data_IF_635415435053
#
_entry.id   IF_635415435053
#
_cell.length_a   1.000
_cell.length_b   1.000
_cell.length_c   1.000
_cell.angle_alpha   90.00
_cell.angle_beta   90.00
_cell.angle_gamma   90.00
#
_symmetry.space_group_name_H-M   'P 1'
#
loop_
_entity.id
_entity.type
_entity.pdbx_description
1 polymer ?
#
# COMPACT_ATOMS: atom_id res chain seq x y z
N UNK A 1 38.33 -17.07 21.36
CA UNK A 1 37.64 -16.40 20.10
C UNK A 1 38.18 -15.27 20.59
N UNK A 2 38.50 -14.88 19.17
CA UNK A 2 38.84 -13.52 18.94
C UNK A 2 38.31 -12.28 18.05
N UNK A 3 37.39 -11.64 18.68
CA UNK A 3 36.57 -10.84 18.66
C UNK A 3 36.82 -9.97 17.80
N UNK A 4 38.01 -9.44 17.70
CA UNK A 4 38.89 -8.43 17.06
C UNK A 4 38.91 -8.50 15.19
N UNK A 5 39.22 -9.98 15.12
CA UNK A 5 39.74 -10.81 13.85
C UNK A 5 37.85 -10.66 12.97
N UNK A 6 36.59 -11.05 14.13
CA UNK A 6 35.42 -11.52 13.71
C UNK A 6 35.28 -10.11 13.00
N UNK A 7 35.07 -8.92 13.56
CA UNK A 7 34.77 -7.66 13.35
C UNK A 7 34.77 -7.58 11.95
N UNK A 8 36.42 -7.95 11.80
CA UNK A 8 36.91 -7.43 10.50
C UNK A 8 36.60 -8.58 9.35
N UNK A 9 35.93 -9.46 9.95
CA UNK A 9 35.95 -10.39 8.61
C UNK A 9 34.00 -11.13 9.03
N UNK A 10 33.23 -10.17 9.03
CA UNK A 10 31.82 -10.49 9.43
C UNK A 10 31.80 -12.59 8.84
N UNK A 11 32.15 -12.35 7.73
CA UNK A 11 31.61 -14.24 6.64
C UNK A 11 32.19 -15.05 7.90
N UNK A 12 32.55 -14.86 8.72
CA UNK A 12 33.52 -16.18 9.30
C UNK A 12 32.30 -16.52 10.57
N UNK A 13 31.52 -16.09 10.45
CA UNK A 13 30.33 -15.88 11.30
C UNK A 13 29.55 -17.38 10.94
N UNK A 14 29.62 -18.16 12.14
CA UNK A 14 29.35 -19.85 12.11
C UNK A 14 28.58 -20.16 13.36
N UNK A 15 27.96 -21.28 13.29
CA UNK A 15 26.87 -21.39 14.41
C UNK A 15 28.01 -22.26 15.78
N UNK A 16 29.23 -22.21 15.58
CA UNK A 16 30.11 -22.53 16.77
C UNK A 16 30.63 -21.07 17.17
N UNK A 17 30.81 -20.23 16.61
CA UNK A 17 30.94 -18.72 16.69
C UNK A 17 29.76 -18.16 18.09
N UNK A 18 28.53 -18.57 17.44
CA UNK A 18 27.38 -17.72 18.28
C UNK A 18 27.09 -18.65 19.24
N UNK A 19 27.53 -19.94 19.61
CA UNK A 19 27.63 -20.71 20.78
C UNK A 19 29.06 -19.83 22.00
N UNK A 20 29.93 -19.74 21.05
CA UNK A 20 31.08 -19.31 21.93
C UNK A 20 30.54 -17.28 22.51
N UNK A 21 29.96 -16.56 21.32
CA UNK A 21 29.44 -14.93 21.73
C UNK A 21 28.21 -15.40 23.06
N UNK A 22 27.07 -16.72 22.92
CA UNK A 22 26.42 -16.94 23.81
C UNK A 22 27.16 -17.20 25.28
N UNK A 23 27.62 -17.75 25.09
CA UNK A 23 28.77 -18.52 26.57
C UNK A 23 29.53 -17.28 26.71
N UNK A 24 30.29 -16.08 25.83
CA UNK A 24 31.10 -14.90 26.46
C UNK A 24 30.25 -14.05 27.20
N UNK A 25 29.09 -13.82 26.83
CA UNK A 25 28.04 -13.05 27.31
C UNK A 25 26.99 -12.98 28.57
N UNK A 26 27.31 -15.03 28.57
CA UNK A 26 26.46 -15.06 29.76
C UNK A 26 27.61 -14.56 31.08
N UNK A 27 28.88 -14.72 30.88
CA UNK A 27 29.98 -13.95 31.50
C UNK A 27 29.90 -12.77 31.79
N UNK A 28 29.57 -11.89 30.51
CA UNK A 28 30.18 -10.44 30.70
C UNK A 28 28.47 -9.56 29.77
N UNK A 29 27.50 -9.68 30.72
CA UNK A 29 26.54 -8.92 30.24
C UNK A 29 26.29 -7.62 29.27
N UNK A 30 27.62 -6.76 29.77
CA UNK A 30 27.39 -5.72 29.29
C UNK A 30 28.72 -5.24 28.51
N UNK A 31 29.00 -6.50 27.67
CA UNK A 31 30.21 -6.39 26.91
C UNK A 31 29.59 -6.07 25.41
N UNK A 32 29.40 -4.49 25.24
CA UNK A 32 28.86 -4.15 23.62
C UNK A 32 29.03 -4.85 22.63
N UNK A 33 30.23 -5.17 22.51
CA UNK A 33 30.58 -5.23 20.82
C UNK A 33 30.85 -6.76 20.71
N UNK A 34 30.59 -7.88 21.63
CA UNK A 34 30.36 -9.31 21.46
C UNK A 34 28.17 -9.08 21.38
N UNK A 35 27.99 -8.39 21.79
CA UNK A 35 26.43 -8.14 21.55
C UNK A 35 25.77 -7.69 20.60
N UNK A 36 26.68 -6.82 20.02
CA UNK A 36 26.82 -6.39 18.10
C UNK A 36 26.88 -7.23 17.40
N UNK A 37 28.37 -8.41 17.47
CA UNK A 37 28.31 -9.31 16.87
C UNK A 37 27.54 -10.46 17.15
N UNK A 38 27.02 -10.70 18.21
CA UNK A 38 26.10 -11.81 18.04
C UNK A 38 25.03 -11.56 17.58
N UNK A 39 24.68 -10.34 17.54
CA UNK A 39 23.25 -9.77 16.42
C UNK A 39 23.86 -10.07 15.31
N UNK A 40 25.15 -9.66 14.95
CA UNK A 40 25.74 -9.28 13.17
C UNK A 40 25.42 -10.83 13.10
N UNK A 41 25.39 -11.73 13.89
CA UNK A 41 25.77 -13.74 13.78
C UNK A 41 24.07 -13.87 13.19
N UNK A 42 23.52 -13.69 14.21
CA UNK A 42 22.28 -13.80 13.98
C UNK A 42 21.20 -13.38 13.01
N UNK A 43 21.68 -12.51 12.35
CA UNK A 43 21.19 -11.51 11.06
C UNK A 43 21.54 -12.65 9.71
N UNK A 44 22.91 -12.51 9.95
CA UNK A 44 23.50 -13.75 8.61
C UNK A 44 22.95 -14.99 8.59
N UNK A 45 22.95 -15.45 9.77
CA UNK A 45 22.21 -16.79 9.88
C UNK A 45 20.84 -16.79 9.33
N UNK A 46 20.20 -15.78 9.69
CA UNK A 46 18.30 -15.69 9.38
C UNK A 46 18.04 -16.37 10.38
N UNK A 47 18.85 -16.90 11.81
CA UNK A 47 17.91 -16.96 13.08
C UNK A 47 16.58 -16.40 13.70
N UNK A 48 15.28 -16.78 13.86
CA UNK A 48 14.55 -16.50 14.44
C UNK A 48 14.22 -15.62 15.59
N UNK A 49 15.36 -16.38 16.81
CA UNK A 49 15.19 -15.44 17.73
C UNK A 49 16.29 -14.33 17.67
N UNK A 50 16.55 -14.11 16.30
CA UNK A 50 17.21 -12.92 16.09
C UNK A 50 16.60 -11.08 16.75
N UNK A 51 14.96 -11.26 16.66
CA UNK A 51 14.56 -10.30 17.02
C UNK A 51 14.26 -9.97 18.44
N UNK A 52 14.36 -11.04 19.05
CA UNK A 52 14.08 -10.95 20.34
C UNK A 52 15.41 -10.40 21.38
N UNK A 53 16.53 -11.07 20.36
CA UNK A 53 17.55 -11.09 21.17
C UNK A 53 18.38 -9.15 20.79
N UNK A 54 17.58 -8.66 19.60
CA UNK A 54 17.76 -7.20 18.80
C UNK A 54 16.73 -6.38 20.35
N UNK A 55 16.21 -6.75 20.37
CA UNK A 55 15.45 -5.64 21.71
C UNK A 55 15.77 -6.33 22.86
N UNK A 56 16.82 -6.85 22.91
CA UNK A 56 17.25 -7.38 24.76
C UNK A 56 18.59 -6.26 24.56
N UNK A 57 19.04 -6.70 23.15
CA UNK A 57 20.90 -5.76 22.66
C UNK A 57 20.46 -3.95 22.86
N UNK A 58 19.31 -3.75 22.29
CA UNK A 58 18.87 -2.44 22.02
C UNK A 58 19.13 -1.73 23.83
N UNK A 59 18.67 -2.63 24.79
CA UNK A 59 18.74 -2.03 26.20
C UNK A 59 20.59 -1.84 26.60
N UNK A 60 21.51 -2.40 25.98
CA UNK A 60 22.77 -2.70 26.37
C UNK A 60 23.32 -1.82 25.77
N UNK A 61 23.26 -1.28 24.09
CA UNK A 61 23.87 -0.89 23.45
C UNK A 61 23.24 0.57 23.44
N UNK A 62 24.50 1.33 23.71
CA UNK A 62 24.88 2.89 24.05
C UNK A 62 24.36 3.81 22.75
N UNK A 63 24.88 3.54 21.33
CA UNK A 63 24.26 3.81 20.18
C UNK A 63 23.76 2.92 19.40
N UNK A 64 21.96 3.31 19.49
CA UNK A 64 21.21 2.46 18.79
C UNK A 64 21.29 2.81 17.06
N UNK A 65 22.08 3.64 16.72
CA UNK A 65 22.38 3.79 15.39
C UNK A 65 22.53 2.63 14.78
N UNK A 66 24.01 2.11 15.59
CA UNK A 66 24.61 0.97 14.96
C UNK A 66 23.76 -0.41 14.76
N UNK A 67 22.77 -0.41 15.40
CA UNK A 67 21.77 -1.36 15.68
C UNK A 67 20.76 -0.81 14.24
N UNK A 68 20.48 0.55 14.24
CA UNK A 68 20.16 0.80 12.91
C UNK A 68 20.30 0.45 11.71
N UNK A 69 21.63 0.91 11.71
CA UNK A 69 22.39 0.91 10.12
C UNK A 69 22.76 -0.50 10.25
N UNK A 70 22.51 -1.64 11.02
CA UNK A 70 22.75 -3.00 11.07
C UNK A 70 21.79 -3.89 10.23
N UNK A 71 20.60 -3.31 10.69
CA UNK A 71 18.88 -4.21 10.17
C UNK A 71 18.88 -3.12 8.95
N UNK A 72 18.56 -2.05 8.25
CA UNK A 72 17.90 -0.90 7.96
C UNK A 72 18.85 0.17 7.41
N UNK A 73 20.07 0.09 7.79
CA UNK A 73 21.20 0.58 6.92
C UNK A 73 21.22 0.87 5.37
N UNK A 74 20.60 0.10 5.14
CA UNK A 74 20.77 -0.41 3.27
C UNK A 74 19.64 -0.27 2.65
N UNK A 75 18.16 0.14 3.28
CA UNK A 75 16.93 1.02 3.20
C UNK A 75 17.23 2.59 2.95
N UNK A 76 18.18 2.78 3.65
CA UNK A 76 18.49 4.65 4.05
C UNK A 76 19.52 5.12 3.50
N UNK A 77 20.37 4.14 2.57
CA UNK A 77 21.47 4.36 1.67
C UNK A 77 21.28 5.61 0.70
N UNK A 78 19.96 5.64 0.44
CA UNK A 78 19.56 6.68 -0.98
C UNK A 78 19.05 7.64 -0.42
N UNK A 79 19.73 8.58 -0.46
CA UNK A 79 19.47 10.56 -0.59
C UNK A 79 20.58 11.11 -0.56
N UNK A 80 21.98 10.77 -0.34
CA UNK A 80 22.78 11.74 0.17
C UNK A 80 23.95 11.93 -1.40
N UNK A 81 24.02 10.88 -2.41
CA UNK A 81 24.71 11.00 -3.57
C UNK A 81 24.19 11.45 -4.41
N UNK A 82 22.99 11.63 -4.81
CA UNK A 82 22.29 12.37 -5.52
C UNK A 82 22.66 13.81 -5.25
N UNK A 83 22.03 14.80 -4.34
CA UNK A 83 22.55 15.83 -4.20
C UNK A 83 23.72 16.50 -4.06
N UNK A 84 24.83 15.65 -3.60
CA UNK A 84 26.55 16.32 -3.88
C UNK A 84 26.56 16.42 -5.80
N UNK A 85 25.62 15.40 -6.90
CA UNK A 85 26.22 15.56 -8.21
C UNK A 85 25.51 16.81 -8.59
N UNK A 86 24.31 17.18 -8.60
CA UNK A 86 23.66 18.08 -8.90
C UNK A 86 24.21 19.39 -8.77
N UNK A 87 25.11 19.82 -7.29
CA UNK A 87 25.31 21.20 -7.19
C UNK A 87 26.97 21.58 -8.32
N UNK A 88 27.37 20.48 -8.21
CA UNK A 88 28.96 20.43 -9.22
C UNK A 88 29.00 20.16 -10.96
N UNK A 89 27.26 20.17 -11.15
CA UNK A 89 27.43 21.16 -13.06
C UNK A 89 26.48 22.23 -13.51
N UNK A 90 26.71 23.67 -11.82
CA UNK A 90 26.51 24.90 -12.46
C UNK A 90 27.26 25.60 -12.40
N UNK A 91 28.89 24.71 -12.15
CA UNK A 91 30.27 25.82 -12.32
C UNK A 91 30.58 25.39 -13.34
N UNK A 92 30.56 25.70 -15.00
CA UNK A 92 31.33 25.59 -16.26
C UNK A 92 30.80 26.19 -17.06
N UNK A 93 30.20 27.05 -17.55
CA UNK A 93 30.00 27.60 -19.46
C UNK A 93 29.60 29.10 -18.91
N UNK A 94 30.01 29.79 -18.75
CA UNK A 94 29.70 31.25 -19.12
C UNK A 94 30.74 32.09 -19.82
N UNK A 95 30.86 32.16 -21.37
CA UNK A 95 31.65 33.10 -21.91
C UNK A 95 31.11 33.25 -23.35
N UNK A 96 30.01 33.69 -24.33
CA UNK A 96 30.36 34.60 -25.36
C UNK A 96 29.07 35.26 -25.06
N UNK A 97 28.95 36.56 -25.28
CA UNK A 97 27.71 37.61 -25.77
C UNK A 97 28.65 38.39 -27.21
N UNK A 98 27.84 38.96 -27.79
CA UNK A 98 26.69 39.60 -27.75
C UNK A 98 25.81 39.93 -29.46
N UNK A 99 24.78 39.49 -29.69
CA UNK A 99 23.67 40.81 -31.16
C UNK A 99 22.27 40.64 -30.69
N UNK A 100 21.95 42.12 -30.04
CA UNK A 100 21.21 43.04 -30.94
C UNK A 100 19.51 41.87 -31.33
N UNK A 101 18.80 41.75 -30.61
CA UNK A 101 17.22 41.35 -30.37
C UNK A 101 16.43 41.65 -28.88
N UNK A 102 16.27 42.91 -28.37
CA UNK A 102 16.68 43.23 -27.05
C UNK A 102 15.13 43.84 -26.11
N UNK A 103 13.82 43.49 -26.77
CA UNK A 103 12.56 43.56 -25.63
C UNK A 103 11.75 42.76 -25.69
N UNK A 104 11.48 42.12 -26.86
CA UNK A 104 10.63 40.83 -27.07
C UNK A 104 10.91 40.02 -26.06
N UNK A 105 12.48 39.21 -26.34
CA UNK A 105 13.30 37.93 -25.34
C UNK A 105 13.28 38.58 -24.16
N UNK A 106 13.17 39.74 -23.85
CA UNK A 106 14.01 39.88 -22.38
C UNK A 106 12.25 39.68 -21.05
N UNK A 107 10.88 40.27 -21.68
CA UNK A 107 9.57 40.24 -21.34
C UNK A 107 9.05 38.92 -21.04
N UNK A 108 9.43 38.20 -22.53
CA UNK A 108 9.43 36.94 -22.39
C UNK A 108 9.98 35.90 -21.14
N UNK A 109 11.00 35.99 -21.28
CA UNK A 109 12.45 35.38 -20.02
C UNK A 109 12.43 35.94 -18.50
N UNK A 110 11.23 37.00 -18.47
CA UNK A 110 10.71 37.56 -17.11
C UNK A 110 9.42 36.96 -17.19
N UNK A 111 9.02 36.58 -18.08
CA UNK A 111 7.58 36.13 -17.43
C UNK A 111 7.70 34.45 -17.73
N UNK A 112 8.75 33.59 -18.19
CA UNK A 112 9.29 32.10 -17.84
C UNK A 112 10.18 32.43 -16.28
N UNK A 113 10.44 33.02 -16.35
CA UNK A 113 10.92 33.14 -15.21
C UNK A 113 10.00 33.27 -13.90
N UNK A 114 8.84 34.25 -13.95
CA UNK A 114 8.14 34.04 -13.04
C UNK A 114 7.50 33.17 -13.16
N UNK A 115 6.69 32.61 -14.17
CA UNK A 115 5.96 31.32 -14.60
C UNK A 115 6.56 30.11 -13.51
N UNK A 116 8.11 29.80 -13.41
CA UNK A 116 8.45 28.99 -13.15
C UNK A 116 8.51 29.21 -11.29
N UNK A 117 8.51 30.37 -10.93
CA UNK A 117 8.26 31.19 -9.66
C UNK A 117 7.11 31.19 -8.89
N UNK A 118 6.16 30.75 -9.52
CA UNK A 118 4.82 30.64 -8.79
C UNK A 118 4.70 29.39 -8.87
N UNK A 119 4.40 28.47 -7.31
CA UNK A 119 4.70 27.49 -6.82
C UNK A 119 3.12 26.66 -7.76
N UNK A 120 3.08 26.24 -8.70
CA UNK A 120 2.10 25.20 -9.30
C UNK A 120 1.95 24.54 -8.21
N UNK A 121 0.83 24.83 -7.97
CA UNK A 121 -0.24 24.05 -6.88
C UNK A 121 -1.03 22.87 -7.83
N UNK A 122 0.15 21.98 -8.34
CA UNK A 122 -0.08 20.46 -8.94
C UNK A 122 0.31 19.86 -8.33
N UNK A 123 -0.66 19.38 -7.87
CA UNK A 123 -1.04 17.99 -6.93
C UNK A 123 -0.17 16.58 -8.41
N UNK A 124 1.10 17.07 -8.23
CA UNK A 124 1.39 15.79 -9.19
C UNK A 124 2.34 15.62 -8.18
N UNK A 125 2.28 14.54 -7.35
CA UNK A 125 3.47 13.61 -6.92
C UNK A 125 5.05 13.97 -7.31
N UNK A 126 5.12 14.84 -6.08
CA UNK A 126 6.76 14.43 -6.21
C UNK A 126 7.43 13.16 -5.50
N UNK A 127 7.39 12.40 -6.69
CA UNK A 127 8.17 11.18 -6.57
C UNK A 127 9.52 11.04 -5.69
N UNK A 128 9.15 11.06 -4.45
CA UNK A 128 10.16 10.61 -3.17
C UNK A 128 11.14 9.52 -3.92
N UNK A 129 12.28 9.57 -3.76
CA UNK A 129 13.02 8.70 -4.07
C UNK A 129 12.39 7.21 -3.56
N UNK A 130 12.45 6.24 -4.44
CA UNK A 130 11.66 4.90 -4.43
C UNK A 130 12.57 4.40 -3.41
N UNK A 131 11.90 4.49 -2.04
CA UNK A 131 12.64 3.92 -0.65
C UNK A 131 11.08 2.70 -0.69
N UNK A 132 11.62 1.00 0.27
CA UNK A 132 10.70 0.50 0.50
C UNK A 132 9.87 0.92 1.87
N UNK A 133 9.09 1.15 2.00
CA UNK A 133 8.31 1.78 3.65
C UNK A 133 8.31 0.64 4.30
N UNK A 134 9.04 0.84 5.44
CA UNK A 134 9.65 -0.01 6.35
C UNK A 134 8.09 -0.06 7.48
N UNK A 135 8.08 -1.10 8.14
CA UNK A 135 6.93 -1.24 9.09
C UNK A 135 7.25 0.14 10.09
N UNK A 136 8.16 0.55 10.54
CA UNK A 136 8.57 1.46 11.74
C UNK A 136 7.70 2.76 10.60
N UNK A 137 7.77 2.79 9.30
CA UNK A 137 6.88 4.48 9.41
C UNK A 137 5.45 4.49 9.25
N UNK A 138 5.15 3.27 9.77
CA UNK A 138 3.44 2.98 9.76
C UNK A 138 3.29 3.56 11.45
N UNK A 139 4.36 3.84 12.11
CA UNK A 139 4.08 4.40 13.33
C UNK A 139 4.21 5.84 13.12
N UNK A 140 5.02 6.57 12.62
CA UNK A 140 5.38 7.91 12.14
C UNK A 140 4.00 8.53 11.31
N UNK A 141 3.60 7.96 10.27
CA UNK A 141 2.59 8.02 9.45
C UNK A 141 2.02 7.42 9.08
N UNK A 142 0.72 6.91 9.34
CA UNK A 142 0.44 5.55 9.06
C UNK A 142 -0.66 6.10 7.31
N UNK A 143 -0.63 7.34 6.93
CA UNK A 143 -1.45 7.73 5.51
C UNK A 143 -0.58 7.78 4.79
N UNK A 144 0.81 8.18 5.03
CA UNK A 144 2.22 7.74 4.06
C UNK A 144 2.73 6.66 3.46
N UNK A 145 2.58 5.70 4.63
CA UNK A 145 2.88 4.33 4.46
C UNK A 145 1.95 3.23 3.90
N UNK A 146 0.71 4.04 4.05
CA UNK A 146 -0.22 3.18 3.26
C UNK A 146 -0.52 3.74 2.10
N UNK A 147 -0.37 4.88 1.32
CA UNK A 147 -0.09 5.25 -0.25
C UNK A 147 0.88 5.18 -0.72
N UNK A 148 2.31 4.66 -0.03
CA UNK A 148 3.53 4.55 -0.59
C UNK A 148 3.88 2.74 -1.08
N UNK A 149 3.08 1.64 0.19
CA UNK A 149 2.97 0.27 0.03
C UNK A 149 1.70 0.22 -1.05
N UNK A 150 0.62 0.81 -1.21
CA UNK A 150 0.16 0.65 -2.18
C UNK A 150 0.42 1.07 -4.38
N UNK A 151 1.34 1.74 -3.73
CA UNK A 151 2.00 1.95 -5.10
C UNK A 151 3.04 0.80 -5.90
N UNK A 152 3.75 0.34 -4.90
CA UNK A 152 4.28 -0.93 -5.01
C UNK A 152 3.57 -2.09 -5.41
N UNK A 153 2.34 -2.00 -4.74
CA UNK A 153 1.89 -3.73 -5.34
C UNK A 153 1.11 -3.83 -6.56
N UNK A 154 0.96 -2.57 -7.39
CA UNK A 154 0.48 -2.27 -8.86
C UNK A 154 1.49 -2.60 -9.81
N UNK A 155 3.29 -3.14 -9.21
CA UNK A 155 4.15 -3.07 -9.96
C UNK A 155 4.95 -4.44 -9.90
N UNK A 156 4.36 -5.99 -9.01
CA UNK A 156 5.04 -6.97 -9.07
C UNK A 156 4.11 -8.23 -9.07
N UNK A 157 3.61 -8.87 -10.09
CA UNK A 157 3.07 -9.80 -10.55
C UNK A 157 2.42 -10.87 -10.05
N UNK A 158 0.93 -10.62 -10.56
CA UNK A 158 -0.29 -11.43 -10.07
C UNK A 158 0.52 -12.64 -10.64
N UNK A 159 0.77 -13.64 -10.07
CA UNK A 159 0.85 -15.24 -10.00
C UNK A 159 0.57 -15.88 -11.34
N UNK A 160 0.95 -15.60 -12.70
CA UNK A 160 0.43 -16.47 -14.08
C UNK A 160 -0.12 -17.85 -14.18
N UNK A 161 -0.91 -18.01 -13.58
CA UNK A 161 -1.22 -19.21 -13.54
C UNK A 161 -0.82 -19.80 -14.99
N UNK A 162 -0.27 -21.10 -15.05
CA UNK A 162 -0.20 -22.28 -16.54
C UNK A 162 -1.21 -21.25 -17.67
N UNK A 163 -0.95 -21.35 -18.72
CA UNK A 163 -2.58 -21.01 -19.39
C UNK A 163 -3.02 -19.07 -19.61
N UNK A 164 -2.21 -18.39 -19.14
CA UNK A 164 -3.10 -17.22 -18.74
C UNK A 164 -2.33 -16.33 -20.08
N UNK A 165 -1.41 -16.86 -20.62
CA UNK A 165 -0.52 -16.40 -22.16
C UNK A 165 -2.01 -16.45 -22.99
N UNK A 166 -2.84 -18.05 -23.00
CA UNK A 166 -3.67 -18.19 -23.86
C UNK A 166 -4.74 -17.40 -23.80
N UNK A 167 -5.26 -17.07 -22.60
CA UNK A 167 -6.71 -16.47 -22.07
C UNK A 167 -6.63 -15.03 -22.74
N UNK A 168 -5.36 -14.71 -22.14
CA UNK A 168 -5.01 -12.93 -22.82
C UNK A 168 -5.26 -12.68 -24.56
N UNK A 169 -4.22 -14.06 -25.28
CA UNK A 169 -4.18 -13.81 -26.99
C UNK A 169 -5.67 -14.29 -26.87
N UNK A 170 -6.70 -14.64 -26.50
CA UNK A 170 -8.39 -15.62 -26.61
C UNK A 170 -9.10 -13.96 -26.35
N UNK A 171 -8.96 -13.39 -25.70
CA UNK A 171 -9.55 -12.08 -25.42
C UNK A 171 -9.26 -10.52 -25.89
N UNK A 172 -7.87 -10.86 -26.23
CA UNK A 172 -7.08 -9.65 -27.18
C UNK A 172 -7.28 -9.97 -28.51
N UNK A 173 -7.18 -11.36 -28.93
CA UNK A 173 -6.55 -11.26 -30.44
C UNK A 173 -7.42 -12.48 -31.09
N UNK A 174 -8.43 -12.50 -30.68
CA UNK A 174 -9.53 -13.66 -31.73
C UNK A 174 -11.08 -13.15 -31.47
N UNK A 175 -11.71 -12.98 -32.94
CA UNK A 175 -12.76 -12.46 -33.34
C UNK A 175 -13.71 -13.21 -33.12
N UNK A 176 -14.05 -14.30 -31.62
CA UNK A 176 -15.01 -14.81 -31.38
C UNK A 176 -16.18 -14.36 -30.13
N UNK A 177 -16.83 -13.17 -30.87
CA UNK A 177 -18.09 -12.73 -30.17
C UNK A 177 -19.18 -14.07 -30.06
N UNK A 178 -19.21 -14.73 -28.52
CA UNK A 178 -20.00 -15.42 -28.21
C UNK A 178 -21.65 -15.08 -28.08
N UNK A 179 -21.96 -15.17 -29.23
CA UNK A 179 -23.66 -14.45 -29.73
C UNK A 179 -24.55 -16.01 -29.08
N UNK A 180 -24.98 -15.51 -27.82
CA UNK A 180 -26.22 -16.57 -27.27
C UNK A 180 -27.12 -16.69 -28.70
N UNK A 181 -27.20 -17.94 -28.93
CA UNK A 181 -28.38 -18.77 -29.30
C UNK A 181 -29.74 -18.43 -28.46
N UNK A 182 -30.57 -17.67 -29.47
CA UNK A 182 -31.90 -17.37 -28.75
C UNK A 182 -33.13 -18.43 -28.18
N UNK A 183 -32.57 -20.12 -29.04
CA UNK A 183 -33.17 -20.65 -28.80
C UNK A 183 -32.20 -21.75 -27.92
N UNK A 184 -32.80 -22.23 -26.87
CA UNK A 184 -32.28 -23.39 -26.20
C UNK A 184 -32.73 -24.81 -26.35
N UNK A 185 -31.49 -25.64 -27.29
CA UNK A 185 -32.00 -26.74 -28.16
C UNK A 185 -32.18 -28.57 -27.00
N UNK A 186 -31.52 -27.89 -25.68
CA UNK A 186 -31.92 -29.22 -24.49
C UNK A 186 -32.95 -28.45 -23.83
N UNK A 187 -33.99 -28.72 -23.01
CA UNK A 187 -34.13 -28.45 -21.34
C UNK A 187 -33.82 -29.76 -20.83
N UNK A 188 -33.15 -29.96 -19.59
CA UNK A 188 -33.08 -31.09 -18.70
C UNK A 188 -34.98 -31.31 -18.07
N UNK A 189 -35.18 -32.74 -18.56
CA UNK A 189 -35.94 -33.19 -17.99
C UNK A 189 -35.86 -32.78 -16.32
N UNK A 190 -36.04 -32.23 -15.47
CA UNK A 190 -36.67 -32.25 -14.02
C UNK A 190 -37.87 -33.34 -13.88
N UNK A 191 -37.13 -34.05 -13.18
CA UNK A 191 -37.85 -35.34 -12.48
C UNK A 191 -37.75 -35.13 -10.95
N UNK A 192 -38.28 -33.15 -10.67
CA UNK A 192 -38.72 -33.05 -9.06
C UNK A 192 -40.08 -33.18 -8.78
N UNK A 193 -40.67 -34.44 -8.32
CA UNK A 193 -41.71 -34.42 -7.71
C UNK A 193 -41.21 -34.11 -6.08
N UNK A 194 -42.05 -33.40 -5.90
CA UNK A 194 -41.83 -32.79 -4.03
C UNK A 194 -41.04 -31.66 -4.46
N UNK A 195 -41.13 -30.88 -4.53
CA UNK A 195 -41.65 -28.91 -3.32
C UNK A 195 -41.84 -27.88 -3.98
N UNK A 196 -42.79 -27.20 -3.97
CA UNK A 196 -43.23 -26.06 -4.10
C UNK A 196 -42.91 -25.78 -2.83
N UNK A 197 -40.93 -25.46 -2.72
CA UNK A 197 -40.58 -24.16 -1.90
C UNK A 197 -41.10 -23.00 -2.67
N UNK A 198 -41.74 -22.43 -1.55
CA UNK A 198 -42.12 -21.11 -1.96
C UNK A 198 -40.62 -20.04 -1.21
N UNK A 199 -40.49 -19.78 -2.83
CA UNK A 199 -38.88 -19.15 -2.53
C UNK A 199 -39.07 -17.61 -2.67
N UNK A 200 -40.21 -17.24 -1.55
CA UNK A 200 -40.35 -15.63 -1.64
C UNK A 200 -40.09 -15.59 -0.05
N UNK A 201 -39.35 -14.99 0.21
CA UNK A 201 -38.88 -13.59 1.00
C UNK A 201 -37.92 -13.15 1.97
N UNK A 202 -36.79 -14.20 2.63
CA UNK A 202 -35.84 -13.89 2.94
C UNK A 202 -34.17 -13.38 2.35
N UNK A 203 -35.31 -12.79 1.47
CA UNK A 203 -33.67 -12.18 0.58
C UNK A 203 -32.93 -11.26 1.91
N UNK A 204 -31.15 -11.31 1.24
CA UNK A 204 -30.64 -10.41 2.04
C UNK A 204 -31.00 -9.29 2.48
N UNK A 205 -31.48 -8.82 2.97
CA UNK A 205 -31.66 -7.40 3.23
C UNK A 205 -30.56 -6.96 4.15
N UNK A 206 -29.50 -5.21 3.94
CA UNK A 206 -29.00 -5.36 4.58
C UNK A 206 -28.76 -3.71 4.57
N UNK A 207 -28.16 -2.64 5.48
CA UNK A 207 -28.07 -1.29 5.33
C UNK A 207 -27.67 -0.96 4.04
N UNK A 208 -26.20 -1.70 3.70
CA UNK A 208 -25.48 -1.39 2.23
C UNK A 208 -26.44 -1.17 1.42
N UNK A 209 -27.38 -2.26 1.00
CA UNK A 209 -27.98 -2.76 -0.60
C UNK A 209 -29.11 -1.93 -0.06
N UNK A 210 -29.33 -1.27 0.59
CA UNK A 210 -30.66 0.04 0.72
C UNK A 210 -30.19 1.10 0.73
N UNK A 211 -28.95 1.68 1.22
CA UNK A 211 -27.92 2.49 0.35
C UNK A 211 -27.85 2.43 -0.89
N UNK A 212 -27.43 1.42 -1.54
CA UNK A 212 -27.04 1.54 -3.42
C UNK A 212 -28.62 1.77 -3.96
N UNK A 213 -29.76 1.27 -3.36
CA UNK A 213 -30.80 1.60 -4.10
C UNK A 213 -31.44 3.08 -4.08
N UNK A 214 -31.20 4.00 -2.88
CA UNK A 214 -31.23 5.36 -2.96
C UNK A 214 -30.10 5.84 -4.13
N UNK A 215 -29.31 5.66 -4.17
CA UNK A 215 -28.23 5.84 -5.07
C UNK A 215 -28.46 5.63 -6.41
N UNK A 216 -29.36 4.41 -6.79
CA UNK A 216 -30.11 4.02 -8.25
C UNK A 216 -31.74 5.40 -8.11
N UNK A 217 -31.75 5.66 -7.07
CA UNK A 217 -33.02 6.55 -7.51
C UNK A 217 -34.59 5.22 -6.47
N UNK A 218 -33.78 4.44 -6.53
CA UNK A 218 -35.10 3.48 -6.63
C UNK A 218 -35.23 3.63 -5.01
N UNK A 219 -36.02 4.64 -4.40
CA UNK A 219 -36.43 5.06 -2.90
C UNK A 219 -37.62 4.34 -2.55
N UNK A 220 -38.17 3.60 -3.15
CA UNK A 220 -39.83 2.98 -2.98
C UNK A 220 -38.77 1.23 -2.15
N UNK A 221 -38.47 0.72 -3.12
CA UNK A 221 -37.59 -0.33 -2.75
C UNK A 221 -36.89 -0.31 -1.56
N UNK A 222 -36.43 0.53 -1.33
CA UNK A 222 -34.89 1.27 0.12
C UNK A 222 -35.56 1.29 1.01
N UNK A 223 -37.24 2.02 1.16
CA UNK A 223 -38.11 2.14 2.00
C UNK A 223 -38.20 1.08 2.93
N UNK A 224 -38.82 -0.18 1.83
CA UNK A 224 -38.89 -1.67 2.26
C UNK A 224 -37.96 -2.01 2.70
N UNK A 225 -36.97 -2.22 2.37
CA UNK A 225 -35.64 -2.90 3.06
C UNK A 225 -35.22 -2.06 4.49
N UNK A 226 -35.34 -1.03 4.62
CA UNK A 226 -35.01 -0.13 5.98
C UNK A 226 -36.49 -0.47 6.74
N UNK A 227 -37.70 -0.74 6.34
CA UNK A 227 -38.68 -1.26 7.05
C UNK A 227 -38.64 -2.17 7.96
N UNK A 228 -38.15 -3.31 6.76
CA UNK A 228 -37.90 -4.63 7.56
C UNK A 228 -36.91 -4.52 8.16
N UNK A 229 -35.49 -4.44 8.24
CA UNK A 229 -34.41 -3.77 9.13
C UNK A 229 -34.73 -3.42 10.52
N UNK A 230 -35.47 -2.43 10.31
CA UNK A 230 -36.93 -2.25 11.68
C UNK A 230 -36.73 -3.00 12.60
N UNK A 231 -37.76 -4.31 11.76
CA UNK A 231 -38.05 -5.22 12.14
C UNK A 231 -37.27 -6.35 13.12
N UNK A 232 -36.28 -6.32 12.50
CA UNK A 232 -34.82 -7.09 12.71
C UNK A 232 -34.30 -6.60 13.82
N UNK A 233 -33.98 -5.18 13.84
CA UNK A 233 -33.12 -4.52 14.70
C UNK A 233 -33.95 -3.49 15.47
N UNK A 234 -34.49 -3.95 16.38
CA UNK A 234 -35.42 -2.98 16.89
C UNK A 234 -34.33 -2.18 18.22
N UNK A 235 -32.91 -2.32 18.51
CA UNK A 235 -31.90 -1.52 19.33
C UNK A 235 -32.08 -0.10 18.38
N UNK A 236 -32.22 -0.28 17.04
CA UNK A 236 -31.67 1.08 16.03
C UNK A 236 -32.90 1.53 15.39
N UNK A 237 -34.36 1.73 16.52
CA UNK A 237 -35.24 2.20 15.74
C UNK A 237 -35.43 3.57 15.72
N UNK A 238 -34.69 4.49 16.58
CA UNK A 238 -34.19 5.68 15.89
C UNK A 238 -33.32 6.57 14.93
N UNK A 239 -32.60 5.17 14.51
CA UNK A 239 -31.72 5.75 13.30
C UNK A 239 -32.76 5.66 11.79
N UNK A 240 -33.53 4.10 12.46
CA UNK A 240 -34.07 3.75 10.69
C UNK A 240 -35.23 4.98 10.49
N UNK A 241 -36.05 5.41 12.16
CA UNK A 241 -37.06 6.33 11.92
C UNK A 241 -36.56 7.14 10.98
N UNK A 242 -35.51 7.82 11.10
CA UNK A 242 -34.83 8.87 10.67
C UNK A 242 -34.87 9.14 9.39
N UNK A 243 -34.10 7.65 8.79
CA UNK A 243 -33.82 7.04 7.58
C UNK A 243 -35.28 7.25 6.99
N UNK A 244 -35.85 6.28 7.74
CA UNK A 244 -37.65 6.34 7.02
C UNK A 244 -38.04 7.67 6.39
N UNK A 245 -38.23 8.50 7.45
CA UNK A 245 -38.50 9.76 7.61
C UNK A 245 -37.72 11.05 6.18
N UNK A 246 -36.85 10.69 5.94
CA UNK A 246 -35.59 10.90 5.11
C UNK A 246 -36.01 10.34 3.85
N UNK A 247 -36.30 8.79 3.44
CA UNK A 247 -36.55 8.70 1.94
C UNK A 247 -37.79 8.79 1.52
N UNK A 248 -38.85 8.88 3.01
CA UNK A 248 -40.69 9.46 2.25
C UNK A 248 -40.50 10.91 2.01
N UNK A 249 -39.31 11.79 2.45
CA UNK A 249 -39.21 13.20 1.90
C UNK A 249 -38.29 13.23 0.06
N UNK A 250 -37.64 11.98 -0.06
CA UNK A 250 -37.29 11.98 -1.33
C UNK A 250 -37.92 11.40 -2.07
N UNK A 251 -38.99 10.56 -1.83
CA UNK A 251 -40.28 10.18 -2.77
C UNK A 251 -40.94 11.00 -2.65
N UNK A 252 -41.18 11.92 -2.27
CA UNK A 252 -42.62 13.03 -2.15
C UNK A 252 -41.61 14.55 -3.36
N UNK A 253 -40.51 14.35 -3.38
CA UNK A 253 -39.59 15.07 -4.05
C UNK A 253 -39.46 14.42 -5.44
N UNK A 254 -38.87 13.64 -5.72
CA UNK A 254 -39.16 12.87 -6.80
C UNK A 254 -40.17 13.13 -7.44
N UNK A 255 -41.91 12.27 -7.46
CA UNK A 255 -42.96 12.56 -7.92
C UNK A 255 -43.52 14.14 -7.91
N UNK A 256 -43.06 15.23 -7.11
CA UNK A 256 -43.53 16.61 -7.31
C UNK A 256 -42.41 16.91 -8.62
N UNK A 257 -40.79 16.77 -9.03
CA UNK A 257 -40.16 16.77 -10.40
C UNK A 257 -40.52 16.39 -11.60
#
# INVERSE_FOLDING_TARGET
MDIANLIKHPEKLNKETLYNLRSLLALYPYYQPARILLLQNLFLMHDPTFDDELRRAAVYISDCRILFNLVEGIHYQLATQEKQAETNQKTISDDKQPTQQAEEDRTRSLIDSFLDQIPEDNSEETATPHRKPTPADATVDYVAYLLESESEQKQDRTPQLKGQELIDDFINNEGGKITLQEETEYEPEDNNDDEAAETEDTGYFTETLARIYIKQGRYSKALEIIKRLNLVYPKKNRYFADQIRFLEKLIINNNIK
#
